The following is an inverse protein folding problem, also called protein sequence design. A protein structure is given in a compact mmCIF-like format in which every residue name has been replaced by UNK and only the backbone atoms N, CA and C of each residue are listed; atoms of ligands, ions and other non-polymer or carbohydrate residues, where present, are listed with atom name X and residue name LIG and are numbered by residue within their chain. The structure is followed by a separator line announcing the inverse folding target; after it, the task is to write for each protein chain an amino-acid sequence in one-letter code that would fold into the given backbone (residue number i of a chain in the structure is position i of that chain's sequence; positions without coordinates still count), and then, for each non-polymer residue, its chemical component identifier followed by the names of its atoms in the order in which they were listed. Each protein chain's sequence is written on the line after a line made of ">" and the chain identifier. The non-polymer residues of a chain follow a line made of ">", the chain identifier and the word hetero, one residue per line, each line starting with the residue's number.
data_IF_981169535480
#
_entry.id   IF_981169535480
#
_cell.length_a   1.000
_cell.length_b   1.000
_cell.length_c   1.000
_cell.angle_alpha   90.00
_cell.angle_beta   90.00
_cell.angle_gamma   90.00
#
_symmetry.space_group_name_H-M   'P 1'
#
loop_
_entity.id
_entity.type
_entity.pdbx_description
1 polymer ?
#
# COMPACT_ATOMS: atom_id res chain seq x y z
N UNK A 1 -13.79 -22.60 15.50
CA UNK A 1 -13.40 -22.17 13.82
C UNK A 1 -12.40 -21.65 14.27
N UNK A 2 -11.11 -21.43 14.00
CA UNK A 2 -10.21 -20.22 13.85
C UNK A 2 -10.16 -19.18 12.59
N UNK A 3 -10.92 -18.06 12.55
CA UNK A 3 -10.77 -17.33 11.62
C UNK A 3 -9.72 -16.66 10.70
N UNK A 4 -9.11 -16.87 9.84
CA UNK A 4 -7.61 -16.44 8.99
C UNK A 4 -7.94 -15.46 8.62
N UNK A 5 -7.01 -14.72 8.57
CA UNK A 5 -7.09 -13.31 8.16
C UNK A 5 -5.62 -13.79 6.51
N UNK A 6 -6.22 -13.13 5.55
CA UNK A 6 -5.73 -12.77 4.33
C UNK A 6 -5.16 -11.61 4.04
N UNK A 7 -3.80 -11.16 3.77
CA UNK A 7 -3.15 -9.87 3.78
C UNK A 7 -2.62 -9.77 2.27
N UNK A 8 -3.15 -8.68 1.94
CA UNK A 8 -2.59 -8.29 0.24
C UNK A 8 -1.87 -6.74 0.69
N UNK A 9 -0.33 -6.83 0.51
CA UNK A 9 0.50 -5.69 0.91
C UNK A 9 1.55 -5.41 0.17
N UNK A 10 1.85 -4.19 -0.20
CA UNK A 10 3.02 -4.13 -0.78
C UNK A 10 4.24 -2.61 -0.17
N UNK A 11 5.53 -2.20 0.03
CA UNK A 11 5.58 -0.94 0.30
C UNK A 11 5.57 -0.07 -0.58
N UNK A 12 5.08 1.30 0.30
CA UNK A 12 4.13 2.37 -0.37
C UNK A 12 2.79 2.51 -0.63
N UNK A 13 2.43 2.08 0.26
CA UNK A 13 0.76 1.29 -0.14
C UNK A 13 0.06 0.76 0.95
N UNK A 14 -0.85 1.32 1.63
CA UNK A 14 -1.72 0.79 2.79
C UNK A 14 -2.37 -0.51 2.37
N UNK A 15 -2.10 -2.07 3.67
CA UNK A 15 -2.34 -3.14 2.83
C UNK A 15 -3.84 -3.23 2.86
N UNK A 16 -4.51 -4.39 2.53
CA UNK A 16 -5.85 -4.88 2.53
C UNK A 16 -6.28 -6.27 3.15
N UNK A 17 -6.88 -6.53 3.70
CA UNK A 17 -7.45 -7.41 4.55
C UNK A 17 -8.15 -8.61 4.60
N UNK A 18 -8.86 -9.83 4.15
CA UNK A 18 -9.51 -10.89 4.21
C UNK A 18 -9.62 -11.29 5.06
N UNK A 19 -10.83 -11.08 6.10
CA UNK A 19 -10.89 -12.48 7.17
C UNK A 19 -12.19 -13.47 6.42
N UNK A 20 -11.48 -14.38 6.41
CA UNK A 20 -12.52 -16.31 6.26
C UNK A 20 -12.49 -16.91 7.30
N UNK A 21 -13.44 -17.05 7.44
CA UNK A 21 -14.07 -18.12 9.01
C UNK A 21 -13.61 -19.72 8.83
N UNK A 22 -13.23 -20.22 7.20
CA UNK A 22 -12.97 -21.26 7.56
C UNK A 22 -12.76 -21.42 5.87
N UNK A 23 -11.20 -21.99 5.71
CA UNK A 23 -10.97 -22.36 4.50
C UNK A 23 -11.27 -23.54 3.88
N UNK A 24 -12.20 -24.15 3.46
CA UNK A 24 -12.56 -25.56 2.96
C UNK A 24 -12.31 -25.53 1.74
N UNK A 25 -10.86 -26.24 1.11
CA UNK A 25 -11.01 -26.38 -0.19
C UNK A 25 -9.06 -26.39 -0.32
N UNK A 26 -8.69 -27.11 -1.45
CA UNK A 26 -7.50 -26.46 -1.70
C UNK A 26 -6.87 -25.25 -2.38
N UNK A 27 -8.35 -24.70 -2.68
CA UNK A 27 -7.84 -23.33 -2.94
C UNK A 27 -9.13 -22.53 -2.96
N UNK A 28 -8.71 -20.82 -2.93
CA UNK A 28 -9.60 -20.02 -2.25
C UNK A 28 -9.54 -19.11 -4.05
N UNK A 29 -10.76 -18.36 -4.03
CA UNK A 29 -10.46 -17.32 -5.47
C UNK A 29 -11.08 -16.15 -4.66
N UNK A 30 -9.80 -15.57 -4.48
CA UNK A 30 -10.61 -14.15 -3.94
C UNK A 30 -10.61 -12.81 -5.25
N UNK A 31 -11.41 -12.03 -4.96
CA UNK A 31 -11.95 -10.62 -5.93
C UNK A 31 -10.54 -9.90 -6.04
N UNK A 32 -10.41 -9.10 -6.76
CA UNK A 32 -9.28 -7.78 -7.26
C UNK A 32 -9.22 -6.72 -6.11
N UNK A 33 -8.48 -6.45 -5.46
CA UNK A 33 -8.01 -5.14 -4.05
C UNK A 33 -6.90 -4.61 -5.16
N UNK A 34 -7.96 -3.32 -5.07
CA UNK A 34 -6.64 -2.11 -5.54
C UNK A 34 -6.20 -1.53 -4.30
N UNK A 35 -4.79 -1.79 -3.95
CA UNK A 35 -4.20 -0.75 -2.79
C UNK A 35 -3.80 0.37 -2.76
N UNK A 36 -4.07 1.09 -1.74
CA UNK A 36 -3.99 2.96 -1.91
C UNK A 36 -2.98 3.22 -2.05
N UNK A 37 -1.92 3.96 -2.55
CA UNK A 37 -1.05 4.38 -2.84
C UNK A 37 -0.51 5.38 -1.85
N UNK A 38 0.60 5.60 -1.43
CA UNK A 38 1.15 7.07 -0.52
C UNK A 38 1.61 6.86 0.92
N UNK A 39 1.17 5.19 1.46
CA UNK A 39 2.30 4.97 2.69
C UNK A 39 3.58 4.71 2.16
N UNK A 40 4.21 5.60 2.78
CA UNK A 40 5.71 5.45 2.08
C UNK A 40 6.89 5.11 3.29
N UNK A 41 6.06 6.16 5.00
CA UNK A 41 6.72 5.92 5.84
C UNK A 41 6.85 4.49 6.62
N UNK A 42 5.76 4.22 6.13
CA UNK A 42 5.45 2.44 6.91
C UNK A 42 4.59 2.67 8.21
N UNK A 43 3.86 3.39 8.31
CA UNK A 43 3.54 3.98 9.68
C UNK A 43 1.34 3.78 9.63
N UNK A 44 0.86 3.18 7.80
CA UNK A 44 -0.44 3.01 8.03
C UNK A 44 -0.94 4.13 8.00
N UNK A 45 -0.95 5.53 8.53
CA UNK A 45 -1.73 7.15 7.19
C UNK A 45 -0.62 7.13 6.24
N UNK A 46 -1.46 7.90 5.63
CA UNK A 46 -1.13 8.52 4.21
C UNK A 46 -1.37 10.03 4.64
N UNK A 47 -0.59 10.90 5.18
CA UNK A 47 -0.37 12.19 5.15
C UNK A 47 0.90 13.07 5.15
N UNK A 48 1.67 13.73 5.47
CA UNK A 48 2.69 14.81 5.47
C UNK A 48 4.18 14.08 5.68
N UNK A 49 3.69 13.17 6.55
CA UNK A 49 4.81 12.37 6.75
C UNK A 49 5.69 11.95 5.59
N UNK A 50 4.72 11.20 4.87
CA UNK A 50 5.02 10.30 3.79
C UNK A 50 5.28 10.97 2.86
N UNK A 51 4.69 12.61 2.58
CA UNK A 51 5.55 13.63 1.23
C UNK A 51 6.57 13.82 2.06
N UNK A 52 6.71 14.36 3.24
CA UNK A 52 8.24 14.76 3.35
C UNK A 52 8.90 13.61 3.40
N UNK A 53 9.00 12.33 3.35
CA UNK A 53 10.07 11.12 3.27
C UNK A 53 10.36 11.17 1.82
N UNK A 54 9.46 11.30 1.15
CA UNK A 54 9.13 11.54 -0.58
C UNK A 54 10.19 12.46 -0.94
N UNK A 55 10.25 13.54 -0.40
CA UNK A 55 11.00 14.85 -0.47
C UNK A 55 12.60 14.97 -0.26
N UNK A 56 12.67 14.01 1.04
CA UNK A 56 13.65 14.18 1.72
C UNK A 56 14.79 13.12 0.68
N UNK A 57 14.21 12.62 -0.11
CA UNK A 57 15.18 11.53 -1.58
C UNK A 57 14.64 12.12 -2.98
N UNK A 58 14.37 13.41 -3.07
CA UNK A 58 13.47 14.10 -3.95
C UNK A 58 14.77 14.30 -5.60
N UNK A 59 14.59 13.10 -6.25
CA UNK A 59 15.59 13.30 -7.43
C UNK A 59 16.62 12.29 -7.37
N UNK A 60 16.76 11.25 -6.44
CA UNK A 60 17.82 9.81 -6.77
C UNK A 60 16.67 9.82 -7.81
N UNK A 61 17.70 8.45 -8.68
CA UNK A 61 17.86 7.83 -9.68
C UNK A 61 18.03 6.44 -9.16
N UNK A 62 17.60 5.18 -9.23
CA UNK A 62 18.36 4.04 -9.30
C UNK A 62 16.97 2.59 -8.80
N UNK A 63 17.25 1.76 -9.07
CA UNK A 63 16.18 0.33 -8.69
C UNK A 63 16.21 0.48 -7.13
N UNK A 64 14.74 -0.18 -6.75
CA UNK A 64 14.16 -0.22 -5.70
C UNK A 64 14.47 1.05 -4.62
N UNK A 65 13.98 2.09 -4.92
CA UNK A 65 14.05 3.29 -4.02
C UNK A 65 12.67 2.90 -3.47
N UNK A 66 12.85 3.35 -2.14
CA UNK A 66 12.02 3.36 -1.35
C UNK A 66 10.80 3.95 -1.84
N UNK A 67 11.38 5.42 -1.95
CA UNK A 67 9.74 6.59 -2.36
C UNK A 67 9.93 6.53 -3.62
N UNK A 68 10.06 5.39 -4.61
CA UNK A 68 9.95 5.47 -6.01
C UNK A 68 8.49 4.60 -5.41
N UNK A 69 7.76 5.20 -5.97
CA UNK A 69 6.07 4.57 -5.78
C UNK A 69 5.37 3.77 -7.08
N UNK A 70 6.07 5.14 -7.91
CA UNK A 70 5.57 4.31 -9.36
C UNK A 70 6.42 3.21 -10.32
N UNK A 71 7.37 3.18 -9.59
CA UNK A 71 8.63 2.30 -9.78
C UNK A 71 9.12 2.47 -11.13
N UNK A 72 9.46 3.85 -11.65
CA UNK A 72 10.07 4.35 -12.49
C UNK A 72 11.76 5.00 -12.71
N UNK A 73 11.66 4.54 -11.69
CA UNK A 73 13.65 4.61 -11.48
C UNK A 73 13.95 5.96 -11.18
N UNK A 74 12.84 6.56 -10.32
CA UNK A 74 13.40 8.58 -10.34
C UNK A 74 12.41 8.91 -9.21
N UNK A 75 13.16 9.38 -8.28
CA UNK A 75 11.94 9.88 -7.04
C UNK A 75 11.85 11.33 -7.60
N UNK A 76 10.16 11.67 -8.20
CA UNK A 76 9.80 12.93 -8.47
C UNK A 76 8.78 13.27 -8.10
N UNK A 77 7.80 14.33 -8.98
CA UNK A 77 6.88 14.83 -8.43
C UNK A 77 5.64 14.08 -8.60
N UNK A 78 5.64 12.96 -9.43
CA UNK A 78 4.69 12.05 -9.20
C UNK A 78 4.47 11.20 -8.67
N UNK A 79 5.82 10.78 -7.90
CA UNK A 79 5.67 9.89 -6.33
C UNK A 79 4.76 11.02 -5.32
N UNK A 80 5.04 12.07 -5.30
CA UNK A 80 4.45 12.78 -4.15
C UNK A 80 2.90 13.21 -4.66
N UNK A 81 2.30 13.25 -5.99
CA UNK A 81 1.48 12.93 -6.59
C UNK A 81 0.37 11.67 -5.92
N UNK A 82 1.07 10.53 -6.14
CA UNK A 82 0.58 9.14 -5.25
C UNK A 82 0.81 9.01 -4.21
N UNK A 83 1.32 9.78 -3.48
CA UNK A 83 0.93 10.09 -2.06
C UNK A 83 -0.34 11.25 -1.87
N UNK A 84 -0.39 12.67 -2.58
CA UNK A 84 -1.82 13.52 -2.25
C UNK A 84 -3.02 12.59 -3.06
N UNK A 85 -2.96 11.91 -3.71
CA UNK A 85 -4.06 10.66 -4.57
C UNK A 85 -4.88 10.54 -3.67
N UNK A 86 -4.56 9.76 -2.35
CA UNK A 86 -4.86 8.69 -1.14
C UNK A 86 -4.65 10.05 -0.14
N UNK A 87 -4.40 10.91 0.45
CA UNK A 87 -4.06 11.71 1.77
C UNK A 87 -5.06 11.84 2.71
N UNK A 88 -4.74 12.00 3.74
CA UNK A 88 -6.11 11.60 4.90
C UNK A 88 -6.53 9.87 5.33
N UNK A 89 -6.10 9.06 4.59
CA UNK A 89 -6.52 7.49 4.47
C UNK A 89 -5.80 6.96 5.35
N UNK A 90 -5.85 5.72 5.76
CA UNK A 90 -5.49 5.04 6.98
C UNK A 90 -5.81 3.80 7.24
N UNK A 91 -5.02 3.19 7.90
CA UNK A 91 -5.22 1.22 8.09
C UNK A 91 -5.17 0.45 7.30
N UNK A 92 -5.59 0.16 7.61
CA UNK A 92 -6.34 -1.54 6.73
C UNK A 92 -7.37 -1.47 5.94
N UNK A 93 -7.37 -1.17 4.42
CA UNK A 93 -8.42 -1.58 3.58
C UNK A 93 -9.11 -2.35 3.55
N UNK A 94 -10.27 -2.86 3.62
CA UNK A 94 -11.51 -4.10 3.66
C UNK A 94 -11.46 -4.48 2.14
N UNK A 95 -10.79 -5.79 2.17
CA UNK A 95 -10.93 -6.30 0.70
C UNK A 95 -12.07 -6.71 0.44
N UNK A 96 -13.14 -7.23 1.62
CA UNK A 96 -14.46 -8.05 1.33
C UNK A 96 -14.49 -9.20 0.61
N UNK A 97 -14.14 -9.98 1.21
CA UNK A 97 -14.20 -11.35 1.37
C UNK A 97 -15.44 -11.68 1.01
N UNK A 98 -15.66 -12.58 -0.07
CA UNK A 98 -17.11 -13.30 -0.12
C UNK A 98 -18.42 -14.32 1.00
#
# INVERSE_FOLDING_TARGET
>A
NSATTITADTSGYLPAVCTVNALIGSETSLNKVALLSGDVNGDLAIDIGDATTVGATFGQTGLNLKADINRDSIIDIFDIVLVATNFGKAGVQDWGCQ
#
